data_IF_856624743206
#
_entry.id   IF_856624743206
#
_cell.length_a   1.000
_cell.length_b   1.000
_cell.length_c   1.000
_cell.angle_alpha   90.00
_cell.angle_beta   90.00
_cell.angle_gamma   90.00
#
_symmetry.space_group_name_H-M   'P 1'
#
loop_
_entity.id
_entity.type
_entity.pdbx_description
1 polymer ?
#
# COMPACT_ATOMS: atom_id res chain seq x y z
N UNK A 1 -35.91 -65.54 46.96
CA UNK A 1 -36.27 -63.71 47.12
C UNK A 1 -35.23 -63.28 45.65
N UNK A 2 -36.28 -62.59 44.70
CA UNK A 2 -35.66 -61.29 43.76
C UNK A 2 -34.54 -60.51 44.22
N UNK A 3 -33.70 -60.51 43.24
CA UNK A 3 -32.57 -59.56 42.94
C UNK A 3 -32.60 -58.86 41.49
N UNK A 4 -32.92 -57.91 41.85
CA UNK A 4 -33.20 -56.87 40.47
C UNK A 4 -31.66 -56.32 39.55
N UNK A 5 -32.02 -56.52 38.36
CA UNK A 5 -30.75 -56.07 37.54
C UNK A 5 -31.30 -54.34 37.40
N UNK A 6 -30.16 -53.71 37.88
CA UNK A 6 -30.06 -52.13 37.43
C UNK A 6 -28.92 -52.35 36.48
N UNK A 7 -29.75 -51.78 35.52
CA UNK A 7 -29.25 -51.33 34.07
C UNK A 7 -28.77 -49.80 34.17
N UNK A 8 -26.95 -49.74 34.43
CA UNK A 8 -26.73 -48.65 34.56
C UNK A 8 -25.94 -47.77 33.25
N UNK A 9 -26.88 -46.98 32.55
CA UNK A 9 -27.17 -46.40 31.43
C UNK A 9 -25.81 -45.09 31.40
N UNK A 10 -24.81 -45.20 31.10
CA UNK A 10 -23.72 -44.06 31.25
C UNK A 10 -23.88 -43.26 30.14
N UNK A 11 -25.04 -41.77 30.51
CA UNK A 11 -24.59 -40.60 29.46
C UNK A 11 -23.57 -40.09 29.12
N UNK A 12 -22.51 -41.06 28.06
CA UNK A 12 -21.28 -39.77 27.39
C UNK A 12 -21.70 -38.26 26.91
N UNK A 13 -21.96 -37.28 27.95
CA UNK A 13 -22.15 -35.89 27.26
C UNK A 13 -20.45 -35.49 26.46
N UNK A 14 -20.60 -35.73 25.03
CA UNK A 14 -19.43 -35.48 24.36
C UNK A 14 -19.67 -33.84 24.65
N UNK A 15 -18.72 -32.73 25.34
CA UNK A 15 -18.89 -31.66 25.56
C UNK A 15 -17.64 -31.34 24.17
N UNK A 16 -18.46 -30.66 22.89
CA UNK A 16 -18.00 -30.31 21.67
C UNK A 16 -17.06 -28.86 22.47
N UNK A 17 -15.72 -28.97 22.77
CA UNK A 17 -14.87 -27.46 23.10
C UNK A 17 -14.70 -27.18 21.57
N UNK A 18 -15.56 -26.34 21.37
CA UNK A 18 -15.12 -25.14 20.30
C UNK A 18 -14.19 -24.62 20.47
N UNK A 19 -12.85 -24.96 19.70
CA UNK A 19 -11.69 -24.19 20.01
C UNK A 19 -12.08 -22.97 19.38
N UNK A 20 -11.86 -22.05 19.86
CA UNK A 20 -12.49 -20.20 19.58
C UNK A 20 -10.65 -20.15 18.33
N UNK A 21 -10.87 -20.40 17.43
CA UNK A 21 -9.80 -20.07 15.92
C UNK A 21 -8.93 -19.01 16.51
N UNK A 22 -7.98 -18.97 16.76
CA UNK A 22 -7.04 -17.53 16.83
C UNK A 22 -7.06 -16.41 16.00
N UNK A 23 -7.65 -15.54 16.29
CA UNK A 23 -7.94 -14.09 16.04
C UNK A 23 -7.09 -13.95 14.72
N UNK A 24 -7.57 -14.00 13.24
CA UNK A 24 -6.46 -14.26 12.27
C UNK A 24 -5.91 -12.81 12.45
N UNK A 25 -4.33 -12.56 11.62
CA UNK A 25 -3.35 -11.93 11.62
C UNK A 25 -3.51 -10.91 10.50
N UNK A 26 -4.27 -10.83 9.46
CA UNK A 26 -4.54 -10.97 8.17
C UNK A 26 -5.97 -10.57 7.56
N UNK A 27 -6.28 -9.54 6.67
CA UNK A 27 -7.51 -10.00 5.61
C UNK A 27 -7.26 -10.68 4.66
N UNK A 28 -8.06 -11.45 4.04
CA UNK A 28 -8.16 -12.56 2.88
C UNK A 28 -9.41 -11.75 1.88
N UNK A 29 -9.55 -11.26 1.16
CA UNK A 29 -10.52 -11.52 0.12
C UNK A 29 -10.47 -12.16 -0.79
N UNK A 30 -11.59 -12.75 -0.97
CA UNK A 30 -11.97 -13.88 -2.17
C UNK A 30 -12.28 -13.09 -3.16
N UNK A 31 -11.56 -13.41 -4.87
CA UNK A 31 -12.20 -12.35 -5.35
C UNK A 31 -13.34 -13.36 -5.98
N UNK A 32 -14.32 -12.10 -7.15
CA UNK A 32 -15.43 -12.08 -7.51
C UNK A 32 -15.05 -12.22 -9.09
N UNK A 33 -16.09 -12.26 -9.74
CA UNK A 33 -15.52 -12.63 -11.31
C UNK A 33 -14.79 -10.86 -11.91
N UNK A 34 -14.27 -11.26 -13.01
CA UNK A 34 -13.67 -10.51 -13.11
C UNK A 34 -12.31 -10.50 -13.70
N UNK A 35 -11.19 -9.77 -14.90
CA UNK A 35 -10.40 -9.89 -15.48
C UNK A 35 -8.78 -10.75 -14.40
N UNK A 36 -9.49 -10.90 -13.10
CA UNK A 36 -8.16 -10.92 -12.25
C UNK A 36 -8.39 -11.68 -11.54
N UNK A 37 -9.63 -12.76 -11.97
CA UNK A 37 -9.89 -14.10 -11.63
C UNK A 37 -9.02 -14.98 -11.78
N UNK A 38 -8.51 -16.13 -10.55
CA UNK A 38 -7.74 -17.04 -10.69
C UNK A 38 -5.87 -16.04 -10.52
N UNK A 39 -5.98 -14.86 -10.27
CA UNK A 39 -4.69 -14.08 -10.09
C UNK A 39 -4.51 -13.59 -8.42
N UNK A 40 -3.68 -13.29 -7.80
CA UNK A 40 -3.33 -13.15 -5.96
C UNK A 40 -2.70 -11.64 -6.01
N UNK A 41 -2.99 -10.96 -5.41
CA UNK A 41 -2.45 -9.67 -4.81
C UNK A 41 -2.42 -9.59 -3.40
N UNK A 42 -0.73 -9.11 -3.13
CA UNK A 42 -0.49 -8.98 -1.59
C UNK A 42 -0.16 -7.64 -1.64
N UNK A 43 -1.09 -7.17 -0.61
CA UNK A 43 -0.64 -5.61 0.02
C UNK A 43 -0.16 -5.63 1.34
N UNK A 44 0.93 -4.81 1.35
CA UNK A 44 1.25 -4.61 2.58
C UNK A 44 1.68 -3.81 3.39
N UNK A 45 1.06 -3.53 4.57
CA UNK A 45 0.81 -2.28 5.53
C UNK A 45 1.86 -2.10 6.36
N UNK A 46 2.41 -1.02 6.41
CA UNK A 46 3.92 -0.54 7.59
C UNK A 46 4.04 0.57 7.38
N UNK A 47 3.43 1.76 7.75
CA UNK A 47 3.67 2.63 7.75
C UNK A 47 2.65 3.53 8.84
N UNK A 48 2.88 4.41 9.44
CA UNK A 48 3.01 4.87 10.82
C UNK A 48 2.49 6.18 10.67
N UNK A 49 2.49 6.92 9.58
CA UNK A 49 1.92 8.46 9.15
C UNK A 49 0.68 8.41 8.28
N UNK A 50 0.61 7.99 6.99
CA UNK A 50 -0.04 7.87 5.94
C UNK A 50 -1.14 6.78 6.00
N UNK A 51 -1.18 5.90 6.93
CA UNK A 51 -2.35 5.24 7.40
C UNK A 51 -2.61 3.98 6.17
N UNK A 52 -1.34 3.77 5.72
CA UNK A 52 -1.19 2.27 5.14
C UNK A 52 -2.64 1.41 4.99
N UNK A 53 -2.48 0.85 6.64
CA UNK A 53 -3.33 -0.17 7.31
C UNK A 53 -5.03 0.28 7.08
N UNK A 54 -5.53 1.59 6.44
CA UNK A 54 -6.63 2.11 5.97
C UNK A 54 -6.68 1.91 4.54
N UNK A 55 -5.29 2.06 3.99
CA UNK A 55 -5.25 2.07 2.25
C UNK A 55 -5.52 1.02 1.75
N UNK A 56 -4.68 -0.32 2.27
CA UNK A 56 -4.88 -1.48 1.62
C UNK A 56 -6.28 -2.43 1.85
N UNK A 57 -6.95 -2.26 2.97
CA UNK A 57 -8.09 -2.88 2.73
C UNK A 57 -9.28 -2.27 1.91
N UNK A 58 -8.93 -1.20 1.80
CA UNK A 58 -10.06 -0.45 0.76
C UNK A 58 -9.48 -0.73 -1.11
N UNK A 59 -8.33 -0.56 -1.08
CA UNK A 59 -7.50 -1.02 -2.59
C UNK A 59 -8.03 -2.54 -2.62
N UNK A 60 -7.76 -3.19 -1.77
CA UNK A 60 -7.98 -4.88 -1.65
C UNK A 60 -9.78 -5.13 -1.99
N UNK A 61 -10.62 -4.24 -1.34
CA UNK A 61 -11.96 -4.55 -1.71
C UNK A 61 -12.17 -4.50 -3.17
N UNK A 62 -11.60 -3.31 -3.72
CA UNK A 62 -11.86 -2.75 -5.28
C UNK A 62 -11.44 -3.84 -5.83
N UNK A 63 -10.09 -4.36 -5.79
CA UNK A 63 -9.61 -4.98 -6.69
C UNK A 63 -10.55 -6.42 -6.48
N UNK A 64 -10.90 -7.17 -5.37
CA UNK A 64 -11.33 -8.65 -5.15
C UNK A 64 -13.06 -8.42 -5.76
N UNK A 65 -13.62 -7.10 -5.23
CA UNK A 65 -15.12 -7.28 -5.55
C UNK A 65 -14.89 -6.90 -7.16
N UNK A 66 -14.61 -6.02 -7.37
CA UNK A 66 -15.15 -5.24 -8.92
C UNK A 66 -14.05 -5.97 -10.34
N UNK A 67 -12.74 -7.13 -9.73
CA UNK A 67 -12.13 -6.84 -10.56
C UNK A 67 -11.28 -8.51 -10.81
N UNK A 68 -11.74 -9.40 -9.13
CA UNK A 68 -11.88 -10.79 -9.49
C UNK A 68 -10.35 -11.19 -8.44
N UNK A 69 -9.53 -10.06 -8.28
CA UNK A 69 -8.22 -10.69 -7.75
C UNK A 69 -8.51 -11.36 -6.01
N UNK A 70 -7.73 -12.45 -5.90
CA UNK A 70 -8.10 -12.78 -4.67
C UNK A 70 -6.88 -11.69 -4.37
N UNK A 71 -6.73 -11.30 -2.96
CA UNK A 71 -5.95 -10.20 -2.10
C UNK A 71 -5.87 -10.88 -0.50
N UNK A 72 -5.06 -10.59 -0.57
CA UNK A 72 -4.49 -10.49 1.27
C UNK A 72 -3.64 -9.28 1.43
N UNK A 73 -4.40 -8.81 2.89
CA UNK A 73 -3.49 -7.87 3.37
C UNK A 73 -3.08 -8.07 5.00
N UNK A 74 -1.78 -7.59 4.79
CA UNK A 74 -0.96 -7.58 6.05
C UNK A 74 -0.74 -6.40 6.69
N UNK A 75 -0.58 -6.64 7.97
CA UNK A 75 -0.34 -5.29 8.61
C UNK A 75 1.07 -5.46 9.69
N UNK A 76 1.33 -4.20 10.17
CA UNK A 76 2.62 -3.90 11.15
C UNK A 76 1.46 -4.48 12.16
N UNK A 77 1.69 -5.57 13.14
CA UNK A 77 1.34 -5.91 13.91
C UNK A 77 1.98 -5.84 15.37
N UNK A 78 1.58 -5.99 16.79
CA UNK A 78 2.08 -5.93 17.72
C UNK A 78 1.99 -7.63 18.16
N UNK A 79 3.13 -8.03 18.00
CA UNK A 79 3.23 -9.66 18.23
C UNK A 79 2.88 -10.31 19.58
N UNK A 80 2.57 -9.29 20.97
CA UNK A 80 1.91 -9.91 22.01
C UNK A 80 0.00 -9.43 22.14
N UNK A 81 -0.20 -8.73 21.84
CA UNK A 81 -1.63 -7.88 21.57
C UNK A 81 -2.61 -8.92 20.25
N UNK A 82 -1.37 -9.13 18.72
CA UNK A 82 -2.09 -9.38 17.78
C UNK A 82 -2.89 -8.23 17.26
N UNK A 83 -2.39 -6.46 17.97
CA UNK A 83 -3.26 -5.22 17.38
C UNK A 83 -2.74 -5.03 16.40
N UNK A 84 -3.15 -4.49 15.09
CA UNK A 84 -2.42 -3.57 14.01
C UNK A 84 -1.71 -2.50 14.99
N UNK A 85 -0.72 -2.32 14.91
CA UNK A 85 0.52 -1.33 15.07
C UNK A 85 1.18 -0.92 14.54
N UNK A 86 1.06 0.14 13.25
CA UNK A 86 2.10 0.78 12.56
C UNK A 86 3.13 1.51 13.25
N UNK A 87 3.27 1.58 14.53
CA UNK A 87 4.45 1.93 15.37
C UNK A 87 5.42 0.70 15.21
N UNK A 88 4.87 -0.80 14.99
CA UNK A 88 5.38 -1.49 15.45
C UNK A 88 6.39 -2.12 13.62
N UNK A 89 7.78 -1.91 13.58
CA UNK A 89 8.77 -2.00 12.56
C UNK A 89 9.31 -3.12 12.54
N UNK A 90 8.84 -4.27 12.93
CA UNK A 90 10.08 -5.38 13.46
C UNK A 90 9.04 -6.58 12.94
N UNK A 91 7.45 -6.69 12.74
CA UNK A 91 6.83 -7.46 12.77
C UNK A 91 5.38 -7.26 11.70
N UNK A 92 5.50 -8.40 10.53
CA UNK A 92 3.84 -8.40 9.48
C UNK A 92 3.98 -9.78 9.61
N UNK A 93 3.58 -10.70 10.33
CA UNK A 93 2.63 -11.62 9.57
C UNK A 93 2.30 -12.09 9.00
N UNK A 94 2.40 -13.47 8.38
CA UNK A 94 1.55 -14.15 6.55
C UNK A 94 2.65 -13.52 5.57
N UNK A 95 3.41 -12.78 5.39
CA UNK A 95 4.02 -12.79 4.32
C UNK A 95 4.71 -13.59 3.63
N UNK A 96 4.67 -14.99 4.11
CA UNK A 96 5.26 -16.16 3.51
C UNK A 96 4.17 -16.41 1.89
N UNK A 97 2.71 -15.68 2.07
CA UNK A 97 1.87 -15.79 0.56
C UNK A 97 2.50 -14.95 -0.34
N UNK A 98 3.83 -14.55 -0.38
CA UNK A 98 4.27 -13.54 -1.77
C UNK A 98 4.42 -14.59 -2.58
N UNK A 99 5.24 -15.85 -2.29
CA UNK A 99 5.76 -17.38 -2.39
C UNK A 99 4.46 -17.64 -4.06
N UNK A 100 3.12 -17.45 -3.88
CA UNK A 100 2.49 -17.70 -4.96
C UNK A 100 1.58 -16.58 -5.51
N UNK A 101 1.85 -15.11 -4.38
CA UNK A 101 1.32 -13.99 -5.56
C UNK A 101 1.76 -13.40 -6.36
N UNK A 102 0.74 -12.93 -7.59
CA UNK A 102 1.45 -12.44 -8.90
C UNK A 102 1.15 -10.82 -8.53
N UNK A 103 1.22 -10.41 -7.83
CA UNK A 103 1.24 -8.88 -7.79
C UNK A 103 1.61 -8.74 -6.04
N UNK A 104 2.80 -7.77 -5.94
CA UNK A 104 2.82 -7.27 -4.71
C UNK A 104 2.50 -5.59 -4.75
N UNK A 105 1.89 -5.24 -3.53
CA UNK A 105 2.00 -3.69 -3.55
C UNK A 105 1.83 -3.74 -1.90
N UNK A 106 3.51 -2.40 -2.04
CA UNK A 106 4.09 -2.66 -0.54
C UNK A 106 4.04 -0.57 -0.88
N UNK A 107 3.18 -0.62 1.04
CA UNK A 107 3.16 0.82 1.10
C UNK A 107 3.63 0.63 2.93
N UNK A 108 4.81 0.80 3.09
CA UNK A 108 5.76 -0.11 4.23
C UNK A 108 6.57 1.80 4.52
N UNK A 109 6.93 1.74 5.63
CA UNK A 109 8.05 2.79 6.07
C UNK A 109 9.10 2.27 6.87
N UNK A 110 10.49 2.61 6.96
CA UNK A 110 11.36 2.03 7.28
C UNK A 110 11.24 0.58 7.96
N UNK A 111 10.63 -0.64 7.44
CA UNK A 111 10.95 -1.53 8.50
C UNK A 111 11.97 -2.49 8.78
N UNK A 112 12.40 -3.09 9.58
CA UNK A 112 13.52 -3.70 10.04
C UNK A 112 12.90 -4.84 10.60
N UNK A 113 12.51 -5.76 9.42
CA UNK A 113 11.72 -6.97 9.58
C UNK A 113 12.77 -8.16 9.95
N UNK A 114 12.21 -9.17 10.95
CA UNK A 114 13.49 -10.23 10.99
C UNK A 114 13.78 -11.08 9.88
N UNK A 115 14.80 -12.02 9.18
CA UNK A 115 15.05 -12.24 8.59
C UNK A 115 13.78 -13.22 7.67
N UNK A 116 13.12 -14.03 8.67
CA UNK A 116 12.59 -15.15 8.61
C UNK A 116 11.09 -14.62 8.01
N UNK A 117 11.23 -13.23 7.91
CA UNK A 117 9.95 -12.63 7.03
C UNK A 117 10.77 -11.75 5.99
N UNK A 118 11.67 -10.93 6.14
CA UNK A 118 12.02 -10.77 5.07
C UNK A 118 12.54 -11.58 3.44
N UNK A 119 12.96 -13.09 4.34
CA UNK A 119 13.40 -13.58 3.08
C UNK A 119 11.35 -13.84 1.97
N UNK A 120 10.57 -13.98 2.16
CA UNK A 120 9.72 -13.51 1.67
C UNK A 120 10.02 -12.74 0.55
N UNK A 121 10.22 -11.68 0.76
CA UNK A 121 9.73 -9.96 -0.03
C UNK A 121 11.09 -10.55 -0.74
N UNK A 122 12.62 -10.98 -0.53
CA UNK A 122 13.92 -11.32 -1.37
C UNK A 122 13.23 -12.10 -2.35
N UNK A 123 13.17 -12.99 -1.87
CA UNK A 123 12.32 -14.42 -2.65
C UNK A 123 11.36 -13.65 -3.42
N UNK A 124 10.64 -13.18 -3.23
CA UNK A 124 9.52 -12.61 -4.19
C UNK A 124 9.93 -11.43 -5.38
N UNK A 125 11.30 -10.71 -4.68
CA UNK A 125 11.39 -9.52 -5.80
C UNK A 125 12.55 -10.22 -6.94
N UNK A 126 13.22 -11.48 -6.27
CA UNK A 126 14.04 -12.54 -7.27
C UNK A 126 13.21 -12.84 -8.28
N UNK A 127 12.25 -13.27 -8.61
CA UNK A 127 11.37 -13.99 -9.56
C UNK A 127 11.08 -12.63 -10.06
N UNK A 128 11.36 -11.81 -9.98
CA UNK A 128 11.21 -10.72 -11.01
C UNK A 128 9.27 -10.56 -11.10
N UNK A 129 8.57 -11.07 -10.32
CA UNK A 129 6.98 -10.57 -10.47
C UNK A 129 6.64 -9.34 -10.62
N UNK A 130 5.69 -8.46 -10.49
CA UNK A 130 5.29 -7.21 -10.61
C UNK A 130 5.31 -6.68 -9.35
N UNK A 131 5.60 -4.90 -8.88
CA UNK A 131 5.96 -4.64 -7.34
C UNK A 131 5.19 -3.34 -7.88
N UNK A 132 3.77 -2.51 -7.14
CA UNK A 132 3.61 -1.49 -6.97
C UNK A 132 4.06 -0.92 -5.82
N UNK A 133 5.12 -0.13 -5.98
CA UNK A 133 5.80 0.72 -4.31
C UNK A 133 4.48 2.12 -4.21
N UNK A 134 3.84 1.89 -3.41
CA UNK A 134 2.83 3.48 -2.86
C UNK A 134 4.07 4.03 -1.73
N UNK A 135 3.34 5.46 -1.30
CA UNK A 135 4.22 6.38 -0.45
C UNK A 135 4.02 5.28 0.99
N UNK A 136 5.22 4.82 1.86
CA UNK A 136 6.11 5.35 1.39
C UNK A 136 6.87 4.25 1.33
N UNK A 137 6.85 3.67 0.61
CA UNK A 137 7.56 2.46 0.08
C UNK A 137 9.23 2.81 -0.61
N UNK A 138 9.18 3.96 -1.23
CA UNK A 138 10.67 4.60 -1.80
C UNK A 138 11.58 4.51 -0.50
N UNK A 139 10.80 4.69 0.80
CA UNK A 139 12.23 4.28 1.73
C UNK A 139 11.21 2.76 3.27
N UNK A 140 10.41 2.05 2.47
CA UNK A 140 10.42 0.95 2.99
C UNK A 140 10.62 0.38 3.96
N UNK A 141 12.59 0.01 4.01
CA UNK A 141 13.18 -0.08 5.17
C UNK A 141 14.40 0.35 5.59
N UNK A 142 14.45 -0.09 6.54
CA UNK A 142 15.80 1.17 7.65
C UNK A 142 16.25 -0.21 8.30
N UNK A 143 17.54 -1.32 8.53
CA UNK A 143 18.35 -2.07 9.02
C UNK A 143 19.43 -1.08 9.62
N UNK A 144 19.80 -2.11 10.73
CA UNK A 144 21.07 -1.40 11.81
C UNK A 144 22.08 -2.04 10.37
N UNK A 145 23.22 -1.27 10.44
CA UNK A 145 24.58 -2.30 10.34
C UNK A 145 24.77 -3.47 10.16
N UNK A 146 25.34 -4.77 9.61
CA UNK A 146 25.50 -5.67 9.48
C UNK A 146 24.53 -6.97 9.83
N UNK A 147 23.57 -6.00 9.83
CA UNK A 147 22.33 -7.05 9.60
C UNK A 147 22.64 -8.02 8.11
N UNK A 148 21.31 -8.91 8.12
CA UNK A 148 21.40 -9.80 6.57
C UNK A 148 21.04 -9.10 5.67
N UNK A 149 19.98 -8.10 5.85
CA UNK A 149 19.31 -7.28 4.77
C UNK A 149 19.60 -5.81 5.01
N UNK A 150 20.52 -5.42 5.70
CA UNK A 150 21.42 -4.14 5.70
C UNK A 150 21.22 -3.08 3.96
N UNK A 151 21.38 -3.87 2.66
CA UNK A 151 20.98 -3.58 1.89
C UNK A 151 20.11 -2.62 1.19
N UNK A 152 18.90 -3.57 1.82
CA UNK A 152 17.50 -3.00 1.59
C UNK A 152 17.15 -1.07 1.97
N UNK A 153 18.12 -1.21 3.24
CA UNK A 153 17.96 0.07 4.00
C UNK A 153 17.60 1.32 3.39
N UNK A 154 16.78 2.18 3.21
CA UNK A 154 16.74 3.85 2.60
C UNK A 154 18.31 4.41 2.35
N UNK A 155 18.62 4.95 0.97
CA UNK A 155 19.81 5.61 0.92
C UNK A 155 21.38 4.46 1.50
N UNK A 156 21.17 3.62 1.21
CA UNK A 156 22.31 2.31 1.27
C UNK A 156 23.40 2.98 0.50
N UNK A 157 24.49 2.72 1.31
CA UNK A 157 25.86 3.26 0.70
C UNK A 157 26.78 2.40 0.80
N UNK A 158 26.82 0.73 0.96
CA UNK A 158 27.74 0.04 1.70
C UNK A 158 28.69 -0.99 0.55
N UNK A 159 28.99 -2.03 1.24
CA UNK A 159 29.81 -2.73 0.10
C UNK A 159 28.92 -3.21 -1.30
N UNK A 160 27.85 -4.11 -0.86
CA UNK A 160 27.37 -4.10 -1.83
C UNK A 160 26.15 -3.48 -2.98
N UNK A 161 27.76 -2.76 -4.54
CA UNK A 161 27.07 -1.26 -4.71
C UNK A 161 26.04 -1.59 -5.98
N UNK A 162 25.41 -2.46 -5.93
CA UNK A 162 24.41 -2.80 -6.62
C UNK A 162 23.30 -2.27 -6.29
N UNK A 163 23.09 -2.58 -4.60
CA UNK A 163 22.32 -1.53 -3.53
C UNK A 163 22.73 -0.66 -3.71
N UNK A 164 22.74 0.31 -4.49
CA UNK A 164 23.41 1.38 -4.24
C UNK A 164 21.88 2.56 -4.06
N UNK A 165 21.64 3.29 -2.80
CA UNK A 165 20.41 3.72 -2.93
C UNK A 165 19.38 3.17 -2.35
N UNK A 166 19.86 1.35 -2.09
CA UNK A 166 18.55 0.46 -1.12
C UNK A 166 17.20 0.32 -1.79
N UNK A 167 16.69 -0.40 -1.52
CA UNK A 167 15.48 -1.15 -2.35
C UNK A 167 14.81 0.30 -3.32
N UNK A 168 14.77 1.18 -2.21
CA UNK A 168 13.62 2.11 -3.09
C UNK A 168 14.72 2.83 -4.63
N UNK A 169 16.01 2.75 -4.53
CA UNK A 169 16.75 3.17 -5.48
C UNK A 169 16.50 1.78 -6.56
N UNK A 170 17.16 0.77 -6.24
CA UNK A 170 17.30 -0.18 -7.19
C UNK A 170 15.90 -0.91 -7.93
N UNK A 171 14.66 -1.38 -6.70
CA UNK A 171 13.13 -1.50 -6.98
C UNK A 171 12.89 -0.59 -7.73
N UNK A 172 12.42 0.58 -6.86
CA UNK A 172 11.15 1.53 -7.10
C UNK A 172 11.82 2.73 -8.28
N UNK A 173 12.88 2.93 -8.14
CA UNK A 173 13.64 3.88 -8.73
C UNK A 173 14.11 5.49 -8.10
N UNK A 174 13.61 6.00 -7.20
CA UNK A 174 14.49 6.59 -5.87
C UNK A 174 13.99 6.05 -4.75
N UNK A 175 14.60 6.70 -4.08
CA UNK A 175 14.95 6.20 -2.18
C UNK A 175 14.33 8.06 -1.89
N UNK A 176 13.76 8.00 -0.24
CA UNK A 176 13.61 9.33 0.40
C UNK A 176 14.49 10.58 -0.14
N UNK A 177 13.94 11.53 -0.35
CA UNK A 177 14.88 12.71 -0.46
C UNK A 177 14.34 13.73 0.18
N UNK A 178 12.94 14.15 0.49
CA UNK A 178 12.70 15.50 1.02
C UNK A 178 10.97 15.27 0.66
N UNK A 179 9.98 16.07 1.73
CA UNK A 179 9.26 16.68 1.26
C UNK A 179 9.33 18.19 0.79
N UNK A 180 8.90 17.81 -1.02
CA UNK A 180 8.96 19.11 -2.09
C UNK A 180 8.06 20.05 -1.82
N UNK A 181 6.80 19.53 -2.04
CA UNK A 181 5.40 20.33 -1.06
C UNK A 181 5.81 20.74 0.25
N UNK A 182 5.22 21.24 0.87
CA UNK A 182 4.53 22.24 2.29
C UNK A 182 3.84 20.66 2.72
N UNK A 183 4.08 20.21 3.88
CA UNK A 183 3.52 19.35 4.86
C UNK A 183 2.61 19.57 5.43
N UNK A 184 1.30 19.09 5.00
CA UNK A 184 0.09 19.60 5.53
C UNK A 184 -0.24 20.73 5.20
N UNK A 185 0.05 21.73 4.22
CA UNK A 185 -0.16 22.77 4.21
C UNK A 185 -0.81 23.10 2.44
N UNK A 186 -0.02 22.13 1.77
CA UNK A 186 -0.07 22.25 -0.11
C UNK A 186 -0.30 20.55 -0.35
N UNK A 187 -1.43 20.71 -1.05
CA UNK A 187 -1.69 19.43 -1.96
C UNK A 187 -0.60 18.81 -2.49
N UNK A 188 -1.37 18.04 -3.45
CA UNK A 188 -0.59 17.83 -4.13
C UNK A 188 -1.84 17.19 -5.92
N UNK A 189 -1.58 18.03 -7.31
CA UNK A 189 -2.57 17.49 -8.09
C UNK A 189 -1.76 16.68 -9.12
N UNK A 190 -2.07 15.54 -9.36
CA UNK A 190 -1.64 14.95 -10.48
C UNK A 190 -1.71 15.56 -12.04
N UNK A 191 -0.93 15.78 -12.77
CA UNK A 191 -0.85 16.13 -14.25
C UNK A 191 -0.08 14.77 -15.01
N UNK A 192 -0.58 15.02 -15.86
CA UNK A 192 -0.19 13.66 -16.95
C UNK A 192 1.10 14.28 -17.55
N UNK A 193 2.42 13.42 -17.29
CA UNK A 193 3.50 13.82 -18.00
C UNK A 193 3.36 13.64 -19.30
N UNK A 194 4.99 14.51 -19.70
CA UNK A 194 4.65 14.38 -21.34
C UNK A 194 5.33 13.34 -21.84
N UNK A 195 4.66 12.53 -22.96
CA UNK A 195 4.69 11.29 -23.28
C UNK A 195 4.15 10.35 -22.50
N UNK A 196 2.94 10.34 -21.73
CA UNK A 196 2.44 9.51 -21.17
C UNK A 196 0.89 9.90 -21.17
N UNK A 197 0.63 10.72 -22.38
CA UNK A 197 -0.76 10.88 -23.08
C UNK A 197 -1.93 9.38 -23.03
N UNK A 198 -1.02 8.69 -23.87
CA UNK A 198 -1.09 7.46 -24.41
C UNK A 198 -1.15 6.33 -23.65
N UNK A 199 -0.49 6.22 -22.34
CA UNK A 199 0.27 5.53 -21.79
C UNK A 199 -1.46 4.76 -20.87
N UNK A 200 -1.37 3.81 -21.12
CA UNK A 200 -2.24 3.07 -19.97
C UNK A 200 -2.98 2.96 -19.38
N UNK A 201 -2.15 3.37 -18.22
CA UNK A 201 -2.48 3.68 -17.23
C UNK A 201 -3.35 5.14 -17.11
N UNK A 202 -2.69 5.91 -18.27
CA UNK A 202 -3.93 7.65 -17.61
C UNK A 202 -5.38 7.37 -17.98
N UNK A 203 -5.59 6.35 -18.60
CA UNK A 203 -7.20 5.91 -19.53
C UNK A 203 -8.07 6.44 -18.00
N UNK A 204 -9.03 6.88 -18.60
CA UNK A 204 -10.10 7.50 -17.81
C UNK A 204 -9.73 8.52 -17.27
N UNK A 205 -8.34 9.21 -16.55
CA UNK A 205 -8.03 10.44 -16.09
C UNK A 205 -7.32 11.09 -16.92
N UNK A 206 -7.92 12.76 -15.81
CA UNK A 206 -7.44 13.80 -16.58
C UNK A 206 -6.35 14.28 -16.15
N UNK A 207 -5.87 15.26 -16.50
CA UNK A 207 -5.06 16.20 -15.49
C UNK A 207 -6.52 16.66 -14.85
N UNK A 208 -5.65 16.96 -13.17
CA UNK A 208 -6.66 17.16 -11.65
C UNK A 208 -7.46 16.23 -11.20
N UNK A 209 -7.44 15.11 -12.03
CA UNK A 209 -8.25 13.89 -11.37
C UNK A 209 -7.53 13.55 -10.46
N UNK A 210 -5.96 13.04 -10.44
CA UNK A 210 -5.00 12.59 -9.58
C UNK A 210 -5.12 13.77 -8.38
N UNK A 211 -5.77 13.81 -7.06
CA UNK A 211 -5.50 14.29 -6.26
C UNK A 211 -5.46 13.88 -5.00
N UNK A 212 -4.72 14.60 -3.76
CA UNK A 212 -4.09 14.02 -2.39
C UNK A 212 -4.19 15.51 -1.82
N UNK A 213 -4.68 15.50 -0.60
CA UNK A 213 -4.07 16.30 1.07
C UNK A 213 -2.57 16.34 1.26
N UNK A 214 -1.80 15.03 0.67
CA UNK A 214 -0.45 14.58 0.85
C UNK A 214 0.09 15.53 0.14
N UNK A 215 1.25 15.82 0.79
CA UNK A 215 2.38 16.64 0.21
C UNK A 215 2.86 15.63 -1.27
N UNK A 216 3.89 16.88 -2.38
CA UNK A 216 4.66 16.25 -3.09
C UNK A 216 5.51 15.63 -2.39
N UNK A 217 6.43 14.56 -2.62
CA UNK A 217 7.93 14.39 -2.55
C UNK A 217 8.68 14.68 -3.62
N UNK A 218 9.95 14.86 -3.08
CA UNK A 218 10.83 15.24 -3.92
C UNK A 218 11.37 14.03 -4.62
N UNK A 219 11.97 14.25 -5.76
CA UNK A 219 12.93 12.94 -6.32
C UNK A 219 13.96 13.33 -6.62
N UNK A 220 14.90 12.62 -6.75
CA UNK A 220 16.54 12.84 -7.71
C UNK A 220 16.35 12.98 -9.50
N UNK A 221 16.64 13.78 -9.52
CA UNK A 221 16.10 13.89 -11.04
C UNK A 221 17.41 13.77 -12.03
N UNK A 222 17.91 13.51 -13.17
CA UNK A 222 16.88 12.36 -13.27
C UNK A 222 16.55 11.25 -12.96
N UNK A 223 15.03 10.91 -13.25
CA UNK A 223 15.24 9.32 -13.04
C UNK A 223 16.15 8.77 -13.88
N UNK A 224 16.33 7.23 -13.29
CA UNK A 224 16.95 5.88 -13.92
C UNK A 224 16.10 6.27 -15.47
N UNK A 225 17.19 5.68 -16.57
CA UNK A 225 16.71 6.03 -17.90
C UNK A 225 15.50 4.95 -18.04
N UNK A 226 15.59 3.98 -17.54
CA UNK A 226 14.86 2.87 -17.35
C UNK A 226 13.60 3.09 -17.21
N UNK A 227 13.05 4.70 -16.54
CA UNK A 227 11.60 4.82 -15.85
C UNK A 227 10.80 6.34 -16.69
N UNK A 228 9.46 5.56 -16.64
CA UNK A 228 8.98 6.63 -17.71
C UNK A 228 7.60 7.02 -16.62
N UNK A 229 8.16 8.82 -16.56
CA UNK A 229 7.30 9.77 -15.85
C UNK A 229 5.26 9.41 -16.42
N UNK A 230 4.85 8.95 -15.25
CA UNK A 230 3.38 8.69 -15.92
C UNK A 230 2.40 10.30 -15.53
N UNK A 231 2.76 10.29 -13.91
CA UNK A 231 2.35 11.85 -13.47
C UNK A 231 3.58 12.79 -13.11
N UNK A 232 3.12 13.73 -13.35
CA UNK A 232 3.77 14.58 -12.74
C UNK A 232 2.73 15.79 -11.39
N UNK A 233 3.80 15.38 -10.27
CA UNK A 233 2.64 16.74 -9.23
C UNK A 233 2.59 18.08 -9.38
N UNK A 234 1.53 18.36 -9.49
CA UNK A 234 1.84 20.36 -9.14
C UNK A 234 0.87 20.47 -8.10
N UNK A 235 2.26 21.18 -7.14
CA UNK A 235 1.48 21.53 -5.76
C UNK A 235 1.07 23.09 -5.84
N UNK A 236 -0.25 22.36 -4.93
CA UNK A 236 -0.99 23.42 -4.78
C UNK A 236 -1.34 24.00 -3.87
N UNK A 237 -1.86 25.49 -3.61
CA UNK A 237 -2.06 26.18 -2.32
C UNK A 237 -3.47 26.01 -1.89
N UNK A 238 -3.16 25.62 -0.49
CA UNK A 238 -4.93 25.71 0.61
C UNK A 238 -5.63 26.95 -0.06
N UNK A 239 -6.27 26.88 -0.39
CA UNK A 239 -7.51 28.55 -0.62
C UNK A 239 -8.19 28.94 0.70
N UNK A 240 -8.54 27.80 1.48
CA UNK A 240 -8.97 28.18 2.91
C UNK A 240 -8.17 28.19 4.34
N UNK A 241 -8.82 28.60 5.26
CA UNK A 241 -7.77 27.72 6.33
C UNK A 241 -7.59 26.20 6.82
N UNK A 242 -6.58 26.23 7.99
CA UNK A 242 -6.30 24.88 8.15
C UNK A 242 -7.63 24.53 9.45
N UNK A 243 -8.12 23.02 9.16
CA UNK A 243 -8.73 22.52 9.82
C UNK A 243 -8.49 21.56 10.53
N UNK A 244 -9.04 20.74 11.35
CA UNK A 244 -8.74 19.48 11.82
C UNK A 244 -9.70 18.07 11.50
N UNK A 245 -10.23 18.78 9.84
CA UNK A 245 -10.81 17.33 9.27
C UNK A 245 -9.47 16.88 8.37
N UNK A 246 -9.83 15.74 7.97
CA UNK A 246 -8.87 14.70 7.42
C UNK A 246 -8.04 15.42 5.90
N UNK A 247 -8.03 16.51 5.40
CA UNK A 247 -7.72 16.80 4.55
C UNK A 247 -6.80 18.09 4.63
N UNK A 248 -6.99 18.63 5.81
CA UNK A 248 -6.26 19.50 6.75
C UNK A 248 -6.60 21.05 6.29
N UNK A 249 -8.01 21.10 5.87
CA UNK A 249 -8.67 22.00 4.87
C UNK A 249 -8.27 22.43 3.77
N UNK A 250 -7.78 21.18 3.03
CA UNK A 250 -7.19 21.42 1.31
C UNK A 250 -8.12 20.53 0.99
N UNK A 251 -8.26 21.27 -1.03
CA UNK A 251 -9.48 20.39 -1.63
C UNK A 251 -8.97 20.20 -2.93
N UNK A 252 -9.96 19.19 -3.46
CA UNK A 252 -9.73 18.85 -4.79
C UNK A 252 -9.89 20.23 -5.54
N UNK A 253 -10.43 21.25 -4.94
CA UNK A 253 -11.24 22.49 -5.97
C UNK A 253 -10.11 24.20 -5.55
N UNK A 254 -9.02 23.90 -4.66
CA UNK A 254 -8.06 24.16 -4.40
C UNK A 254 -6.90 24.48 -5.83
N UNK A 255 -6.90 25.54 -6.89
CA UNK A 255 -6.82 25.78 -8.10
C UNK A 255 -5.51 26.21 -8.17
N UNK A 256 -5.07 27.10 -6.86
CA UNK A 256 -3.94 28.18 -7.24
C UNK A 256 -2.33 27.11 -7.07
N UNK A 257 -1.83 26.85 -8.21
CA UNK A 257 -0.39 26.35 -8.57
C UNK A 257 0.59 27.30 -7.79
N UNK A 258 1.50 26.77 -6.37
CA UNK A 258 2.30 27.38 -6.12
C UNK A 258 3.82 27.78 -7.16
N UNK A 259 3.86 29.42 -7.10
CA UNK A 259 5.21 29.80 -7.94
C UNK A 259 6.20 29.23 -7.61
N UNK A 260 7.26 29.21 -8.80
CA UNK A 260 8.25 28.99 -8.68
C UNK A 260 8.66 27.63 -8.58
N UNK A 261 10.26 27.28 -7.84
CA UNK A 261 10.90 25.98 -8.17
C UNK A 261 9.70 25.05 -7.41
N UNK A 262 9.00 24.83 -7.13
CA UNK A 262 8.11 24.15 -6.58
C UNK A 262 7.59 23.41 -7.57
N UNK A 263 6.72 23.90 -8.97
CA UNK A 263 6.31 23.62 -10.16
C UNK A 263 7.11 23.76 -11.43
N UNK A 264 8.44 23.84 -11.52
CA UNK A 264 9.23 24.66 -12.54
C UNK A 264 10.34 24.45 -12.24
N UNK A 265 10.75 22.74 -12.52
CA UNK A 265 10.08 22.07 -12.81
C UNK A 265 9.02 21.10 -12.29
N UNK A 266 7.80 20.49 -11.85
CA UNK A 266 7.15 19.86 -11.14
C UNK A 266 7.66 18.35 -10.90
N UNK A 267 7.82 17.43 -9.80
CA UNK A 267 7.80 16.29 -9.64
C UNK A 267 7.88 15.23 -9.98
N UNK A 268 8.02 14.39 -10.55
CA UNK A 268 7.33 13.29 -10.82
C UNK A 268 6.91 12.40 -9.60
N UNK A 269 5.45 12.13 -9.37
CA UNK A 269 4.58 11.38 -8.55
C UNK A 269 4.29 10.26 -8.45
N UNK A 270 4.59 9.88 -10.05
CA UNK A 270 4.03 8.57 -10.32
C UNK A 270 5.32 7.98 -12.09
N UNK A 271 5.65 6.98 -11.60
CA UNK A 271 6.33 6.45 -13.04
C UNK A 271 6.53 5.08 -12.73
N UNK A 272 6.58 4.44 -14.58
CA UNK A 272 7.29 3.04 -14.05
C UNK A 272 8.50 2.53 -14.32
N UNK A 273 9.02 1.45 -14.14
CA UNK A 273 10.18 1.28 -14.65
C UNK A 273 10.71 0.20 -14.44
N UNK A 274 11.90 -1.00 -15.12
CA UNK A 274 12.43 -2.37 -14.86
C UNK A 274 12.93 -2.48 -13.62
N UNK A 275 13.12 -3.38 -13.00
CA UNK A 275 14.41 -3.41 -11.98
C UNK A 275 14.52 -4.99 -12.10
N UNK A 276 15.60 -5.06 -11.78
CA UNK A 276 16.15 -6.33 -11.51
C UNK A 276 16.89 -6.81 -10.57
N UNK A 277 16.64 -7.31 -9.01
CA UNK A 277 18.03 -7.85 -7.90
C UNK A 277 18.88 -8.44 -8.19
N UNK A 278 19.95 -8.40 -7.45
CA UNK A 278 21.20 -9.20 -7.38
C UNK A 278 20.45 -10.44 -7.22
N UNK A 279 21.35 -11.73 -8.42
CA UNK A 279 20.28 -13.10 -8.92
C UNK A 279 18.83 -13.66 -8.97
N UNK A 280 18.18 -12.63 -9.12
CA UNK A 280 16.58 -12.51 -9.35
C UNK A 280 16.66 -12.11 -11.00
N UNK A 281 14.95 -11.96 -11.17
CA UNK A 281 14.69 -12.24 -13.06
C UNK A 281 14.66 -10.27 -13.21
N UNK A 282 14.24 -10.43 -14.66
CA UNK A 282 13.54 -8.93 -14.41
C UNK A 282 12.14 -8.93 -14.33
N UNK A 283 12.17 -7.72 -13.56
CA UNK A 283 10.46 -7.65 -13.38
C UNK A 283 10.15 -5.90 -13.53
N UNK A 284 9.11 -5.66 -13.62
CA UNK A 284 8.00 -3.94 -13.61
C UNK A 284 8.16 -3.47 -12.97
N UNK A 285 7.79 -2.45 -12.13
CA UNK A 285 6.67 -1.41 -11.39
C UNK A 285 6.50 -0.73 -11.73
N UNK A 286 5.56 -0.12 -10.78
CA UNK A 286 4.62 0.75 -10.97
C UNK A 286 5.34 1.71 -9.49
N UNK A 287 5.86 2.96 -9.02
CA UNK A 287 5.92 3.39 -8.10
C UNK A 287 5.19 5.00 -7.90
N UNK A 288 4.41 5.02 -7.17
CA UNK A 288 3.65 6.48 -6.38
C UNK A 288 4.42 6.94 -5.76
N UNK A 289 4.30 7.91 -5.28
CA UNK A 289 4.56 8.75 -4.03
C UNK A 289 3.33 9.58 -3.38
N UNK A 290 1.92 9.29 -4.01
CA UNK A 290 1.01 9.28 -3.52
C UNK A 290 0.13 7.84 -2.35
N UNK A 291 -0.63 7.43 -2.41
CA UNK A 291 -1.26 6.71 -1.72
C UNK A 291 -1.37 6.80 0.37
N UNK A 292 -1.74 8.03 0.77
CA UNK A 292 -2.16 7.87 1.72
C UNK A 292 -3.49 7.64 1.73
N UNK A 293 -4.12 7.14 2.66
CA UNK A 293 -5.53 6.69 2.93
C UNK A 293 -6.23 7.91 2.23
N UNK A 294 -5.97 9.08 2.63
CA UNK A 294 -6.27 10.57 2.64
C UNK A 294 -6.98 11.12 0.97
N UNK A 295 -5.20 10.30 0.21
CA UNK A 295 -5.20 10.23 -1.24
C UNK A 295 -6.58 9.95 -1.52
N UNK A 296 -6.83 8.95 -1.55
CA UNK A 296 -7.59 7.56 -1.87
C UNK A 296 -9.05 7.81 -1.92
N UNK A 297 -9.14 8.81 -1.26
CA UNK A 297 -11.06 9.62 -0.85
C UNK A 297 -10.89 9.89 -2.79
N UNK A 298 -9.78 10.49 -3.17
CA UNK A 298 -10.27 10.94 -4.73
C UNK A 298 -10.11 9.80 -5.84
N UNK A 299 -11.09 9.84 -6.60
CA UNK A 299 -11.31 9.00 -7.30
C UNK A 299 -10.33 8.52 -8.86
N UNK A 300 -9.56 9.82 -9.21
CA UNK A 300 -8.11 9.88 -10.28
C UNK A 300 -7.48 8.89 -9.18
N UNK A 301 -6.85 9.58 -8.07
CA UNK A 301 -5.86 8.66 -7.15
C UNK A 301 -6.09 7.17 -7.06
N UNK A 302 -7.45 6.47 -6.97
CA UNK A 302 -7.83 4.95 -6.93
C UNK A 302 -7.79 4.71 -8.53
N UNK A 303 -8.05 5.09 -9.36
CA UNK A 303 -7.70 4.68 -10.69
C UNK A 303 -6.72 4.25 -10.96
N UNK A 304 -5.82 5.18 -11.29
CA UNK A 304 -4.08 5.56 -11.22
C UNK A 304 -3.95 3.91 -10.27
N UNK A 305 -4.33 3.81 -9.70
CA UNK A 305 -3.75 2.48 -8.66
C UNK A 305 -4.13 1.19 -9.06
N UNK A 306 -5.30 1.32 -9.43
CA UNK A 306 -6.20 0.63 -10.26
C UNK A 306 -5.37 -0.06 -11.68
N UNK A 307 -5.65 1.07 -12.24
CA UNK A 307 -4.87 1.23 -13.41
C UNK A 307 -3.19 0.62 -13.90
N UNK A 308 -2.47 1.03 -12.63
CA UNK A 308 -1.57 0.32 -12.32
C UNK A 308 -1.35 -1.26 -12.22
N UNK A 309 -2.15 -1.95 -11.74
CA UNK A 309 -2.54 -3.26 -11.11
C UNK A 309 -2.63 -3.75 -12.49
N UNK A 310 -3.29 -3.35 -13.51
CA UNK A 310 -3.66 -4.16 -14.88
C UNK A 310 -2.49 -3.77 -15.85
N UNK A 311 -1.89 -2.75 -15.56
CA UNK A 311 -0.93 -2.83 -16.80
C UNK A 311 0.39 -3.70 -16.14
N UNK A 312 0.51 -3.92 -14.71
CA UNK A 312 1.59 -4.23 -14.49
C UNK A 312 1.75 -6.20 -14.54
N UNK A 313 0.11 -6.48 -14.95
CA UNK A 313 -0.16 -7.49 -14.93
C UNK A 313 -0.43 -8.05 -16.54
N UNK A 314 -0.25 -7.09 -17.26
CA UNK A 314 -0.68 -7.34 -18.45
C UNK A 314 -1.84 -7.22 -18.81
N UNK A 315 -3.09 -6.82 -18.42
CA UNK A 315 -4.34 -6.90 -18.47
C UNK A 315 -4.99 -5.64 -19.28
N UNK A 316 -5.70 -6.01 -20.01
CA UNK A 316 -6.89 -4.97 -20.91
C UNK A 316 -7.25 -3.77 -19.90
N UNK A 317 -6.65 -3.01 -19.78
CA UNK A 317 -7.07 -1.77 -18.72
C UNK A 317 -8.19 -0.65 -19.96
N UNK A 318 -9.90 -0.92 -19.12
CA UNK A 318 -11.35 -0.24 -20.39
C UNK A 318 -10.31 1.00 -20.49
N UNK A 319 -11.29 1.48 -21.45
CA UNK A 319 -10.96 2.97 -22.41
C UNK A 319 -11.29 3.83 -21.22
N UNK A 320 -12.15 3.99 -20.69
CA UNK A 320 -12.72 4.59 -19.80
C UNK A 320 -12.02 4.61 -18.13
N UNK A 321 -11.30 3.93 -18.01
CA UNK A 321 -10.27 3.16 -17.13
C UNK A 321 -11.01 2.15 -16.10
N UNK A 322 -10.22 1.87 -15.26
CA UNK A 322 -10.98 0.94 -13.82
C UNK A 322 -12.26 1.04 -13.67
N UNK A 323 -12.83 0.36 -12.92
CA UNK A 323 -13.62 0.54 -12.15
C UNK A 323 -13.00 0.77 -10.65
N UNK A 324 -13.66 1.83 -9.69
CA UNK A 324 -13.07 2.09 -8.76
C UNK A 324 -14.04 2.53 -7.31
N UNK A 325 -15.05 2.72 -7.60
CA UNK A 325 -16.25 2.63 -6.72
C UNK A 325 -15.63 1.78 -5.47
N UNK A 326 -15.99 2.77 -4.42
CA UNK A 326 -15.84 2.33 -3.24
C UNK A 326 -16.55 1.14 -3.01
N UNK A 327 -16.31 -0.49 -1.61
CA UNK A 327 -16.95 -1.19 -1.90
C UNK A 327 -17.60 -1.64 0.05
N UNK A 328 -17.07 0.12 0.43
CA UNK A 328 -17.73 -0.24 1.67
C UNK A 328 -17.68 1.59 2.47
N UNK A 329 -17.76 2.10 3.11
CA UNK A 329 -17.87 3.37 3.93
C UNK A 329 -16.47 3.18 3.76
N UNK A 330 -15.53 4.15 3.39
CA UNK A 330 -14.26 4.63 3.40
C UNK A 330 -13.98 6.46 4.18
N UNK A 331 -13.67 6.26 5.37
CA UNK A 331 -13.96 7.84 6.06
C UNK A 331 -11.94 7.94 7.16
N UNK A 332 -11.26 7.74 5.90
CA UNK A 332 -9.63 7.70 6.30
C UNK A 332 -9.65 9.00 7.56
N UNK A 333 -8.68 8.60 8.33
CA UNK A 333 -7.69 9.32 9.57
C UNK A 333 -6.96 10.16 8.67
N UNK A 334 -6.97 11.00 9.68
CA UNK A 334 -6.49 12.50 9.11
C UNK A 334 -4.44 11.92 9.07
N UNK A 335 -3.79 11.79 8.11
CA UNK A 335 -2.65 11.29 8.41
C UNK A 335 -1.74 12.18 9.41
N UNK A 336 -0.93 11.32 10.66
CA UNK A 336 -0.13 11.99 11.56
C UNK A 336 0.54 10.53 12.21
N UNK A 337 1.63 10.82 12.45
CA UNK A 337 2.59 10.01 13.67
C UNK A 337 1.23 10.00 15.22
N UNK A 338 1.52 8.81 15.49
CA UNK A 338 0.59 8.95 16.63
C UNK A 338 1.75 7.97 17.95
N UNK A 339 1.04 8.48 19.17
CA UNK A 339 1.96 7.83 20.46
C UNK A 339 2.34 6.44 20.04
N UNK A 340 3.07 5.25 21.26
CA UNK A 340 2.84 4.38 20.84
C UNK A 340 1.41 3.61 22.08
N UNK A 341 1.24 5.12 23.08
CA UNK A 341 -0.10 4.85 23.84
C UNK A 341 -1.55 4.53 22.95
N UNK A 342 -1.47 5.17 21.68
CA UNK A 342 -2.96 5.66 20.88
C UNK A 342 -3.36 3.98 20.22
N UNK A 343 -2.47 3.11 19.74
CA UNK A 343 -3.08 1.91 19.02
C UNK A 343 -2.98 1.05 19.48
N UNK A 344 -2.83 0.98 21.08
CA UNK A 344 -3.59 -0.69 22.09
C UNK A 344 -4.58 0.61 22.48
N UNK A 345 -4.98 1.57 22.88
CA UNK A 345 -6.35 1.89 23.23
C UNK A 345 -6.84 1.96 22.05
N UNK A 346 -6.80 1.78 20.54
CA UNK A 346 -7.48 1.54 19.83
C UNK A 346 -8.12 0.45 19.71
N UNK A 347 -7.77 -0.59 20.24
CA UNK A 347 -7.91 -2.27 20.09
C UNK A 347 -8.22 -2.84 18.63
N UNK A 348 -7.59 -2.06 17.69
CA UNK A 348 -7.75 -2.89 16.11
C UNK A 348 -7.22 -4.09 15.79
N UNK A 349 -7.96 -5.08 16.00
CA UNK A 349 -7.07 -6.14 14.91
C UNK A 349 -7.30 -6.06 13.46
N UNK A 350 -6.91 -6.48 12.51
CA UNK A 350 -7.12 -6.64 11.41
C UNK A 350 -8.28 -6.68 11.03
N UNK A 351 -9.31 -7.59 11.18
CA UNK A 351 -11.16 -7.36 11.31
C UNK A 351 -11.47 -6.19 11.25
N UNK A 352 -11.07 -5.33 11.86
CA UNK A 352 -11.72 -3.64 12.33
C UNK A 352 -12.03 -3.22 10.89
N UNK A 353 -10.39 -3.26 10.32
CA UNK A 353 -10.10 -2.83 8.78
C UNK A 353 -10.91 -2.87 7.37
N UNK A 354 -11.30 -4.27 7.59
CA UNK A 354 -12.31 -4.33 6.54
C UNK A 354 -13.53 -3.46 6.54
N UNK A 355 -13.50 -2.80 5.36
CA UNK A 355 -14.77 -1.51 5.10
C UNK A 355 -16.09 -2.73 5.53
N UNK A 356 -16.94 -1.69 6.17
CA UNK A 356 -18.51 -2.32 6.49
C UNK A 356 -19.18 -2.02 4.64
N UNK A 357 -19.71 -2.96 4.31
CA UNK A 357 -20.76 -2.76 2.97
C UNK A 357 -21.91 -1.53 3.61
N UNK A 358 -21.64 -0.68 2.38
CA UNK A 358 -23.09 0.48 2.57
C UNK A 358 -24.26 -0.57 2.73
N UNK A 359 -25.12 -0.77 3.28
CA UNK A 359 -26.50 -0.89 3.09
C UNK A 359 -27.04 -0.14 2.74
N UNK A 360 -27.22 -1.23 1.02
CA UNK A 360 -28.41 -0.25 0.17
C UNK A 360 -29.37 -0.21 1.26
N UNK A 361 -29.74 1.38 0.98
CA UNK A 361 -31.17 1.90 1.04
C UNK A 361 -32.32 1.61 -0.30
#
# INVERSE_FOLDING_TARGET
MKQLSKLLVVIFATATFSASAAPKLWLDYKGKKGPGKGKSVVLISGDEEYRSEEAMPMLAGILSRHHGFNCRVVFAIDPKSGLVDPNNRTNIPGLEVLNEADLMIIGTRFRALPDNQMVHIDSYLKTGKPVIGMRTATHAFNFGGGKTYSHYSNGYNGPKKEWKGGFGKLVLGDFWLNHHGGHKSESTVGMIAPGAEKHPITRGIKNGDVWGPSDVYGVRLPLDKSSQHIFLGQVTKRKGPRTNDPFFGMKPTDDEAVAGRKNAPMMPITWTKNYQVPGGKKGRVFTTTMGSSTDLVAEGSRRMMINGVYWLLDLKIPKNGAKVDLTGEFKPLQYSFRSKDYWPKQSKRPAAFRLKKQKKK
#
